data_IF_835994236494
#
_entry.id   IF_835994236494
#
_cell.length_a   1.000
_cell.length_b   1.000
_cell.length_c   1.000
_cell.angle_alpha   90.00
_cell.angle_beta   90.00
_cell.angle_gamma   90.00
#
_symmetry.space_group_name_H-M   'P 1'
#
loop_
_entity.id
_entity.type
_entity.pdbx_description
1 polymer ?
#
# COMPACT_ATOMS: atom_id res chain seq x y z
N UNK A 1 -29.97 -15.44 5.70
CA UNK A 1 -30.14 -15.75 7.18
C UNK A 1 -29.30 -14.76 7.61
N UNK A 2 -30.17 -13.30 8.20
CA UNK A 2 -29.52 -12.07 8.53
C UNK A 2 -29.56 -12.66 10.02
N UNK A 3 -27.77 -12.07 10.50
CA UNK A 3 -27.90 -12.51 12.16
C UNK A 3 -27.17 -10.89 12.32
N UNK A 4 -27.76 -10.59 13.61
CA UNK A 4 -27.76 -9.22 13.84
C UNK A 4 -26.35 -9.73 15.35
N UNK A 5 -25.47 -8.75 15.26
CA UNK A 5 -24.71 -8.77 16.15
C UNK A 5 -24.40 -7.06 16.24
N UNK A 6 -24.22 -6.96 18.04
CA UNK A 6 -24.13 -5.97 19.11
C UNK A 6 -22.44 -5.89 18.91
N UNK A 7 -21.76 -4.51 18.31
CA UNK A 7 -20.36 -4.58 18.95
C UNK A 7 -20.38 -3.39 19.51
N UNK A 8 -19.68 -3.52 20.65
CA UNK A 8 -19.20 -2.31 21.48
C UNK A 8 -17.94 -1.83 20.94
N UNK A 9 -18.44 -0.44 20.80
CA UNK A 9 -16.92 0.31 20.33
C UNK A 9 -16.86 1.45 21.26
N UNK A 10 -16.01 1.86 21.23
CA UNK A 10 -15.32 3.45 21.97
C UNK A 10 -15.77 4.31 20.74
N UNK A 11 -16.11 5.71 21.85
CA UNK A 11 -16.77 7.07 21.65
C UNK A 11 -15.88 7.21 20.25
N UNK A 12 -14.89 7.74 20.35
CA UNK A 12 -13.61 7.79 19.48
C UNK A 12 -13.85 6.90 18.06
N UNK A 13 -14.01 5.56 18.48
CA UNK A 13 -14.24 4.66 17.39
C UNK A 13 -15.31 4.69 16.46
N UNK A 14 -16.62 5.39 17.14
CA UNK A 14 -17.73 5.52 16.34
C UNK A 14 -17.94 6.79 15.54
N UNK A 15 -16.85 7.23 16.10
CA UNK A 15 -17.16 9.04 15.58
C UNK A 15 -16.16 8.55 13.81
N UNK A 16 -15.21 8.29 14.35
CA UNK A 16 -13.80 7.62 13.45
C UNK A 16 -15.13 6.99 12.12
N UNK A 17 -15.60 6.43 12.37
CA UNK A 17 -16.41 5.42 11.93
C UNK A 17 -18.01 6.22 10.56
N UNK A 18 -18.42 7.20 11.63
CA UNK A 18 -19.46 7.84 11.15
C UNK A 18 -18.58 8.88 10.02
N UNK A 19 -17.42 9.82 10.63
CA UNK A 19 -16.78 10.30 9.70
C UNK A 19 -16.18 9.77 7.99
N UNK A 20 -16.42 8.43 8.52
CA UNK A 20 -15.46 7.47 6.88
C UNK A 20 -16.85 7.45 6.48
N UNK A 21 -17.64 6.95 7.03
CA UNK A 21 -19.34 6.85 6.25
C UNK A 21 -20.14 7.92 5.69
N UNK A 22 -19.47 8.93 6.26
CA UNK A 22 -19.72 10.49 5.44
C UNK A 22 -19.21 10.79 3.94
N UNK A 23 -17.75 10.00 4.42
CA UNK A 23 -16.83 10.26 3.23
C UNK A 23 -16.84 9.41 1.94
N UNK A 24 -17.56 8.23 2.60
CA UNK A 24 -18.01 7.02 1.40
C UNK A 24 -19.48 7.37 0.90
N UNK A 25 -20.56 8.26 1.35
CA UNK A 25 -21.59 8.44 0.99
C UNK A 25 -22.47 7.03 1.08
N UNK A 26 -21.84 6.47 2.92
CA UNK A 26 -22.81 4.64 2.78
C UNK A 26 -23.09 5.21 4.47
N UNK A 27 -24.06 4.06 4.86
CA UNK A 27 -24.59 4.54 5.85
C UNK A 27 -23.30 3.70 7.09
N UNK A 28 -23.80 4.34 8.00
CA UNK A 28 -22.56 3.67 9.25
C UNK A 28 -22.48 2.16 9.48
N UNK A 29 -23.91 1.97 9.57
CA UNK A 29 -23.83 0.30 9.80
C UNK A 29 -23.14 -0.57 8.42
N UNK A 30 -23.35 0.15 7.34
CA UNK A 30 -23.16 -0.68 5.60
C UNK A 30 -21.84 -0.81 5.98
N UNK A 31 -21.05 0.66 6.57
CA UNK A 31 -19.72 0.82 6.40
C UNK A 31 -18.89 -0.58 7.23
N UNK A 32 -19.41 -0.50 8.69
CA UNK A 32 -19.17 -1.45 9.33
C UNK A 32 -19.29 -2.70 9.26
N UNK A 33 -20.16 -3.26 8.69
CA UNK A 33 -20.40 -4.49 7.61
C UNK A 33 -18.66 -4.86 6.61
N UNK A 34 -19.03 -3.46 5.96
CA UNK A 34 -17.79 -3.53 4.72
C UNK A 34 -16.27 -4.00 5.63
N UNK A 35 -16.29 -2.94 6.30
CA UNK A 35 -14.78 -3.02 7.68
C UNK A 35 -14.84 -4.63 8.22
N UNK A 36 -15.83 -5.00 8.53
CA UNK A 36 -15.77 -6.41 8.99
C UNK A 36 -15.15 -7.56 8.52
N UNK A 37 -16.20 -7.55 7.30
CA UNK A 37 -15.86 -8.33 6.41
C UNK A 37 -14.57 -8.48 5.71
N UNK A 38 -13.73 -7.56 5.25
CA UNK A 38 -12.66 -7.56 4.95
C UNK A 38 -11.49 -8.08 5.93
N UNK A 39 -11.80 -7.90 7.29
CA UNK A 39 -10.91 -7.98 7.96
C UNK A 39 -11.22 -9.43 8.41
N UNK A 40 -12.76 -9.75 8.61
CA UNK A 40 -12.75 -11.89 8.37
C UNK A 40 -12.10 -12.16 7.25
N UNK A 41 -12.06 -11.61 6.21
CA UNK A 41 -11.45 -12.10 4.86
C UNK A 41 -9.95 -12.24 4.93
N UNK A 42 -9.56 -11.52 5.43
CA UNK A 42 -7.80 -11.18 5.68
C UNK A 42 -7.60 -12.27 6.94
N UNK A 43 -8.51 -12.18 7.82
CA UNK A 43 -7.64 -13.55 8.89
C UNK A 43 -8.37 -15.11 8.46
N UNK A 44 -9.21 -15.00 7.17
CA UNK A 44 -9.66 -16.18 6.88
C UNK A 44 -8.56 -17.18 6.05
N UNK A 45 -7.91 -16.28 5.31
CA UNK A 45 -6.76 -16.33 4.55
C UNK A 45 -5.53 -17.00 4.62
N UNK A 46 -5.02 -16.53 5.72
CA UNK A 46 -3.69 -17.21 6.60
C UNK A 46 -3.93 -18.80 6.37
N UNK A 47 -2.21 -18.87 6.23
CA UNK A 47 -2.21 -20.63 5.82
C UNK A 47 -2.13 -21.33 7.55
N UNK A 48 -2.73 -22.55 7.19
CA UNK A 48 -2.56 -23.24 8.69
C UNK A 48 -1.02 -23.44 9.16
N UNK A 49 -1.17 -22.49 10.11
CA UNK A 49 0.29 -22.37 11.44
C UNK A 49 0.18 -24.00 12.36
N UNK A 50 1.13 -24.92 12.16
CA UNK A 50 1.40 -25.85 12.95
C UNK A 50 1.44 -25.65 14.01
N UNK A 51 0.72 -26.68 15.52
CA UNK A 51 0.28 -26.30 17.00
C UNK A 51 2.53 -25.72 17.56
N UNK A 52 2.44 -24.41 17.98
CA UNK A 52 3.74 -24.22 18.54
C UNK A 52 3.72 -25.27 19.83
N UNK A 53 4.99 -26.49 20.58
CA UNK A 53 5.25 -26.19 21.75
C UNK A 53 5.38 -25.35 22.18
N UNK A 54 4.95 -25.12 23.71
CA UNK A 54 4.44 -24.44 24.90
C UNK A 54 6.12 -23.92 25.30
N UNK A 55 6.71 -22.79 24.18
CA UNK A 55 7.75 -21.34 25.07
C UNK A 55 6.67 -20.10 25.81
N UNK A 56 7.11 -20.08 27.09
CA UNK A 56 6.42 -19.25 28.02
C UNK A 56 6.38 -17.87 27.20
N UNK A 57 5.38 -17.17 27.49
CA UNK A 57 4.93 -15.78 26.76
C UNK A 57 6.35 -14.90 27.53
N UNK A 58 7.15 -14.21 26.42
CA UNK A 58 7.94 -13.13 26.48
C UNK A 58 6.77 -12.15 26.38
N UNK A 59 7.33 -11.17 27.04
CA UNK A 59 5.89 -10.34 27.12
C UNK A 59 6.13 -9.25 26.21
N UNK A 60 4.64 -9.18 25.37
CA UNK A 60 4.67 -8.44 23.76
C UNK A 60 5.27 -6.96 24.35
N UNK A 61 6.20 -7.02 23.33
CA UNK A 61 6.26 -5.20 23.65
C UNK A 61 4.84 -3.77 23.66
N UNK A 62 4.94 -2.99 24.14
CA UNK A 62 3.63 -2.36 24.14
C UNK A 62 3.41 -2.09 22.56
N UNK A 63 2.24 -1.48 21.99
CA UNK A 63 1.49 -1.50 20.86
C UNK A 63 2.32 0.15 20.73
N UNK A 64 3.05 0.33 19.44
CA UNK A 64 4.02 1.42 19.24
C UNK A 64 2.89 1.88 18.76
N UNK A 65 2.70 3.14 18.86
CA UNK A 65 1.58 4.03 18.69
C UNK A 65 1.47 4.15 16.84
N UNK A 66 0.11 4.03 15.57
CA UNK A 66 0.48 3.77 14.56
C UNK A 66 1.07 5.39 13.74
N UNK A 67 2.68 5.08 13.88
CA UNK A 67 3.60 5.92 13.14
C UNK A 67 2.99 6.02 11.89
N UNK A 68 3.04 6.61 11.17
CA UNK A 68 2.90 6.28 9.49
C UNK A 68 4.05 6.25 8.86
N UNK A 69 4.07 4.82 8.50
CA UNK A 69 5.26 4.32 8.55
C UNK A 69 6.48 5.68 7.53
N UNK A 70 7.90 5.17 8.00
CA UNK A 70 8.59 6.11 8.14
C UNK A 70 8.68 7.54 6.89
N UNK A 71 8.38 6.78 5.91
CA UNK A 71 8.57 6.83 4.43
C UNK A 71 7.63 7.82 3.32
N UNK A 72 6.47 7.83 4.80
CA UNK A 72 5.07 8.94 4.71
C UNK A 72 4.91 9.83 5.31
N UNK A 73 5.93 10.10 6.07
CA UNK A 73 6.18 11.44 6.88
C UNK A 73 6.26 12.68 6.12
N UNK A 74 5.79 13.58 5.85
CA UNK A 74 5.78 14.62 5.09
C UNK A 74 7.23 15.60 5.34
N UNK A 75 7.19 15.47 6.78
CA UNK A 75 8.09 16.43 7.51
C UNK A 75 10.07 16.31 7.55
N UNK A 76 9.97 15.24 6.95
CA UNK A 76 11.64 14.75 7.28
C UNK A 76 12.75 15.75 6.44
N UNK A 77 11.99 16.58 6.01
CA UNK A 77 12.85 18.08 5.37
C UNK A 77 13.73 17.15 3.70
N UNK A 78 13.66 18.60 3.26
CA UNK A 78 14.22 18.64 1.67
C UNK A 78 15.45 17.65 1.43
N UNK A 79 16.54 17.54 2.37
CA UNK A 79 18.19 16.99 2.73
C UNK A 79 17.54 15.20 2.31
N UNK A 80 16.68 15.17 3.30
CA UNK A 80 16.32 13.56 3.45
C UNK A 80 15.36 13.07 2.21
N UNK A 81 14.65 13.64 1.69
CA UNK A 81 14.17 14.09 -0.10
C UNK A 81 15.10 13.30 -0.68
N UNK A 82 15.91 14.23 -0.86
CA UNK A 82 16.76 14.44 -1.31
C UNK A 82 17.84 13.24 -1.57
N UNK A 83 18.14 12.78 -0.74
CA UNK A 83 19.09 11.38 -0.70
C UNK A 83 18.31 10.30 -0.91
N UNK A 84 16.45 10.40 -0.56
CA UNK A 84 16.29 9.07 -0.63
C UNK A 84 16.24 8.86 -2.42
N UNK A 85 15.99 10.17 -3.31
CA UNK A 85 15.54 10.37 -4.47
C UNK A 85 17.22 10.05 -5.47
N UNK A 86 18.42 10.01 -4.56
CA UNK A 86 19.45 9.70 -5.03
C UNK A 86 20.02 8.23 -4.90
N UNK A 87 19.28 7.44 -3.81
CA UNK A 87 19.48 6.44 -3.36
C UNK A 87 18.40 5.44 -4.90
N UNK A 88 17.30 6.20 -4.84
CA UNK A 88 16.11 5.53 -5.83
C UNK A 88 16.58 6.00 -7.13
N UNK A 89 17.32 6.48 -7.87
CA UNK A 89 18.02 7.09 -9.10
C UNK A 89 19.28 5.92 -9.08
N UNK A 90 19.92 5.55 -7.96
CA UNK A 90 21.47 4.33 -8.31
C UNK A 90 20.54 3.32 -8.43
N UNK A 91 19.24 2.93 -7.69
CA UNK A 91 18.99 1.51 -7.87
C UNK A 91 18.27 1.22 -9.24
N UNK A 92 17.70 2.57 -9.83
CA UNK A 92 17.16 2.30 -11.24
C UNK A 92 18.30 2.13 -11.97
N UNK A 93 20.09 2.71 -11.85
CA UNK A 93 21.18 2.37 -12.60
C UNK A 93 21.60 1.13 -12.10
N UNK A 94 21.30 0.35 -10.95
CA UNK A 94 21.73 -1.10 -10.66
C UNK A 94 20.99 -2.03 -11.04
N UNK A 95 19.53 -2.08 -11.46
CA UNK A 95 18.99 -2.53 -11.80
C UNK A 95 17.76 -2.58 -13.25
N UNK A 96 18.23 -2.83 -14.64
CA UNK A 96 17.48 -2.50 -15.44
C UNK A 96 16.44 -2.56 -15.61
N UNK A 97 15.99 -4.36 -14.63
CA UNK A 97 14.47 -4.04 -14.85
C UNK A 97 13.22 -3.24 -14.46
N UNK A 98 14.10 -2.62 -13.15
CA UNK A 98 13.62 -1.37 -12.59
C UNK A 98 13.60 -0.39 -13.07
N UNK A 99 14.54 -0.05 -14.19
CA UNK A 99 14.57 1.48 -15.27
C UNK A 99 13.44 0.78 -15.92
N UNK A 100 13.04 0.17 -17.01
CA UNK A 100 12.51 -0.64 -17.92
C UNK A 100 11.14 -0.32 -17.42
N UNK A 101 10.59 -0.93 -16.41
CA UNK A 101 9.62 -1.03 -15.93
C UNK A 101 9.36 0.90 -15.61
N UNK A 102 9.69 1.81 -15.27
CA UNK A 102 9.71 2.78 -14.63
C UNK A 102 10.59 3.70 -15.81
N UNK A 103 9.78 4.55 -16.22
CA UNK A 103 9.92 5.24 -17.68
C UNK A 103 10.52 6.77 -17.24
N UNK A 104 11.27 7.53 -17.70
CA UNK A 104 11.80 8.77 -17.21
C UNK A 104 10.75 9.68 -16.26
N UNK A 105 9.85 9.68 -16.67
CA UNK A 105 8.79 10.55 -15.71
C UNK A 105 8.15 10.04 -14.50
N UNK A 106 8.79 8.09 -14.23
CA UNK A 106 7.87 7.95 -13.02
C UNK A 106 7.64 8.16 -12.04
N UNK A 107 8.59 9.45 -11.36
CA UNK A 107 8.03 10.70 -11.07
C UNK A 107 6.37 11.44 -10.09
N UNK A 108 5.96 11.42 -11.84
CA UNK A 108 4.92 12.12 -11.62
C UNK A 108 3.71 10.77 -11.19
N UNK A 109 3.84 9.27 -11.46
CA UNK A 109 2.90 8.80 -11.45
C UNK A 109 3.32 8.40 -9.66
N UNK A 110 1.86 8.40 -8.84
CA UNK A 110 1.98 8.61 -7.26
C UNK A 110 2.74 6.95 -7.00
N UNK A 111 1.77 5.64 -7.75
CA UNK A 111 2.05 4.44 -7.38
C UNK A 111 3.24 4.13 -7.96
N UNK A 112 4.16 4.47 -9.38
CA UNK A 112 5.65 4.32 -9.50
C UNK A 112 6.24 4.93 -8.49
N UNK A 113 6.31 6.42 -7.87
CA UNK A 113 6.86 7.01 -7.00
C UNK A 113 6.87 6.68 -5.76
N UNK A 114 5.79 6.16 -5.31
CA UNK A 114 6.04 5.63 -3.74
C UNK A 114 6.37 4.70 -3.30
N UNK A 115 6.29 3.57 -4.82
CA UNK A 115 6.83 2.37 -4.86
C UNK A 115 8.30 2.22 -4.55
N UNK A 116 8.83 2.82 -5.81
CA UNK A 116 10.25 3.27 -5.83
C UNK A 116 10.98 3.85 -4.65
N UNK A 117 10.25 4.78 -4.05
CA UNK A 117 10.89 5.14 -2.58
C UNK A 117 11.03 4.28 -1.77
N UNK A 118 9.93 3.36 -1.41
CA UNK A 118 9.63 2.71 -0.45
C UNK A 118 10.90 1.56 -0.35
N UNK A 119 11.34 1.26 -1.92
CA UNK A 119 12.09 0.03 -2.22
C UNK A 119 13.74 0.57 -1.49
N UNK A 120 13.41 2.04 -2.37
CA UNK A 120 15.34 3.13 -1.78
C UNK A 120 15.52 3.24 -0.24
N UNK A 121 14.10 3.22 0.44
CA UNK A 121 14.00 3.10 2.21
C UNK A 121 14.31 1.94 2.75
N UNK A 122 14.35 0.80 2.12
CA UNK A 122 14.36 0.16 2.37
C UNK A 122 15.65 -0.71 2.09
N UNK A 123 16.33 -0.60 0.96
CA UNK A 123 17.93 -0.85 0.62
C UNK A 123 18.83 0.75 1.46
N UNK A 124 18.15 1.68 1.97
CA UNK A 124 18.95 2.18 2.88
C UNK A 124 18.95 1.40 4.24
N UNK A 125 17.80 0.86 4.76
CA UNK A 125 18.13 0.08 5.64
C UNK A 125 18.68 -1.03 6.01
N UNK A 126 18.94 -1.62 5.12
CA UNK A 126 19.86 -2.59 4.79
C UNK A 126 21.01 -2.28 4.70
N UNK A 127 21.46 -1.69 4.57
CA UNK A 127 23.39 -0.64 3.95
C UNK A 127 23.69 -0.14 5.53
N UNK A 128 22.41 0.68 6.47
CA UNK A 128 22.73 1.19 7.68
C UNK A 128 22.48 -0.18 8.79
N UNK A 129 22.28 -1.75 8.35
CA UNK A 129 21.98 -2.42 9.32
C UNK A 129 23.76 -3.18 9.73
N UNK A 130 23.91 -3.22 10.81
CA UNK A 130 25.07 -3.37 11.28
C UNK A 130 25.29 -4.96 11.08
N UNK A 131 24.32 -5.69 10.71
CA UNK A 131 24.01 -7.04 10.72
C UNK A 131 23.58 -7.22 9.19
N UNK A 132 24.43 -7.86 8.43
CA UNK A 132 24.08 -8.89 6.88
C UNK A 132 23.67 -9.50 6.83
N UNK A 133 22.13 -9.89 7.34
CA UNK A 133 21.71 -11.04 7.27
C UNK A 133 21.01 -11.73 5.68
N UNK A 134 21.76 -12.57 4.66
CA UNK A 134 21.35 -12.86 3.24
C UNK A 134 19.42 -12.82 3.91
N UNK A 135 18.84 -13.18 4.32
CA UNK A 135 17.63 -13.04 4.23
C UNK A 135 16.73 -12.03 3.79
N UNK A 136 17.37 -10.99 4.33
CA UNK A 136 16.72 -9.37 4.62
C UNK A 136 17.38 -9.13 3.01
N UNK A 137 18.42 -9.30 2.31
CA UNK A 137 18.82 -9.04 1.15
C UNK A 137 17.56 -10.07 -0.15
N UNK A 138 17.44 -11.31 0.08
CA UNK A 138 16.43 -11.89 -0.72
C UNK A 138 15.14 -11.92 -0.58
N UNK A 139 14.64 -10.79 0.95
CA UNK A 139 13.42 -10.41 0.45
C UNK A 139 13.32 -9.26 -0.17
N UNK A 140 14.21 -7.88 0.24
CA UNK A 140 14.22 -7.16 -1.03
C UNK A 140 14.01 -6.88 -2.32
N UNK A 141 15.14 -7.91 -2.75
CA UNK A 141 15.61 -8.77 -4.19
C UNK A 141 13.69 -9.29 -4.54
N UNK A 142 13.12 -10.00 -3.69
CA UNK A 142 12.11 -10.49 -4.28
C UNK A 142 10.80 -9.26 -4.38
N UNK A 143 10.93 -8.02 -3.51
CA UNK A 143 10.17 -7.01 -3.62
C UNK A 143 10.20 -6.38 -4.76
N UNK A 144 11.45 -6.22 -5.12
CA UNK A 144 12.09 -5.49 -6.39
C UNK A 144 11.45 -6.25 -7.68
N UNK A 145 11.75 -7.58 -7.57
CA UNK A 145 11.30 -8.44 -9.05
C UNK A 145 9.77 -8.20 -8.88
N UNK A 146 8.95 -8.13 -7.46
CA UNK A 146 6.96 -8.46 -7.61
C UNK A 146 7.09 -7.18 -8.06
N UNK A 147 7.78 -5.65 -7.49
CA UNK A 147 7.17 -4.52 -7.65
C UNK A 147 7.08 -4.14 -9.29
N UNK A 148 8.87 -4.27 -10.05
CA UNK A 148 8.73 -4.35 -11.18
C UNK A 148 7.66 -4.98 -12.05
N UNK A 149 7.30 -6.39 -11.73
CA UNK A 149 6.11 -6.92 -12.49
C UNK A 149 4.68 -6.36 -12.25
N UNK A 150 4.41 -5.95 -10.74
CA UNK A 150 3.06 -5.09 -10.40
C UNK A 150 2.97 -4.06 -11.57
N UNK A 151 3.49 -3.43 -11.81
CA UNK A 151 4.15 -1.91 -12.11
C UNK A 151 3.91 -2.13 -13.85
N UNK A 152 4.30 -2.70 -14.56
CA UNK A 152 3.74 -3.68 -15.94
C UNK A 152 2.33 -4.00 -16.05
N UNK A 153 1.84 -4.46 -15.07
CA UNK A 153 0.62 -4.59 -14.77
C UNK A 153 -0.48 -3.43 -14.70
N UNK A 154 0.00 -2.64 -13.54
CA UNK A 154 -0.49 -1.07 -13.69
C UNK A 154 -0.51 -0.17 -14.72
N UNK A 155 0.57 -0.64 -15.41
CA UNK A 155 0.80 0.17 -16.24
C UNK A 155 -0.56 -0.14 -17.82
N UNK A 156 -0.36 -1.19 -18.00
CA UNK A 156 -1.34 -1.96 -18.85
C UNK A 156 -2.62 -1.65 -18.42
N UNK A 157 -3.23 -1.61 -17.42
CA UNK A 157 -4.17 -1.03 -16.64
C UNK A 157 -4.61 0.31 -16.44
N UNK A 158 -3.94 1.37 -16.34
CA UNK A 158 -4.39 2.71 -16.74
C UNK A 158 -4.71 3.09 -17.66
N UNK A 159 -6.03 3.66 -18.11
CA UNK A 159 -6.80 4.25 -18.66
C UNK A 159 -5.62 5.46 -19.49
N UNK A 160 -5.36 5.39 -21.04
CA UNK A 160 -4.77 6.54 -21.60
C UNK A 160 -5.81 7.53 -21.55
N UNK A 161 -5.31 8.69 -20.71
CA UNK A 161 -6.17 10.13 -20.59
C UNK A 161 -6.23 10.61 -22.40
N UNK A 162 -6.84 10.18 -22.86
CA UNK A 162 -6.78 10.42 -24.69
C UNK A 162 -7.66 10.25 -25.30
N UNK A 163 -8.95 9.08 -24.82
CA UNK A 163 -10.10 8.66 -25.35
C UNK A 163 -11.59 9.31 -24.77
N UNK A 164 -11.32 10.76 -24.82
CA UNK A 164 -12.49 11.26 -25.09
C UNK A 164 -13.30 10.63 -26.01
N UNK A 165 -14.47 10.02 -25.45
CA UNK A 165 -15.93 9.69 -26.20
C UNK A 165 -16.18 10.79 -27.28
N UNK A 166 -15.93 10.60 -28.57
CA UNK A 166 -16.64 11.17 -29.64
C UNK A 166 -17.99 11.73 -29.01
N UNK A 167 -18.66 12.62 -29.06
CA UNK A 167 -20.15 12.97 -29.09
C UNK A 167 -20.85 11.89 -29.89
N UNK A 168 -21.70 11.00 -29.42
CA UNK A 168 -22.44 10.49 -30.25
C UNK A 168 -23.78 11.46 -30.91
N UNK A 169 -23.84 11.71 -31.61
CA UNK A 169 -24.64 12.50 -32.36
C UNK A 169 -25.79 11.94 -31.90
N UNK A 170 -26.75 12.65 -31.37
CA UNK A 170 -28.04 12.26 -30.67
C UNK A 170 -29.00 12.84 -32.06
N UNK A 171 -28.94 11.26 -33.06
CA UNK A 171 -30.19 12.04 -34.15
C UNK A 171 -31.25 11.03 -33.74
N UNK A 172 -32.32 11.84 -34.17
CA UNK A 172 -33.77 11.27 -34.17
C UNK A 172 -34.63 11.22 -32.34
N UNK A 173 -35.60 12.02 -32.44
CA UNK A 173 -36.88 11.87 -32.98
C UNK A 173 -37.62 13.41 -32.29
N UNK A 174 -38.28 14.04 -32.90
CA UNK A 174 -39.45 14.81 -32.92
C UNK A 174 -40.18 14.72 -34.00
N UNK A 175 -41.38 14.19 -34.02
CA UNK A 175 -42.35 14.36 -35.46
C UNK A 175 -43.35 15.46 -35.19
#
# INVERSE_FOLDING_TARGET
>A
MSRRLQVRVSEEQYEALAALATLRHLKTGTLAVVILAEHLQSVASGPPSPPPAAADPMPSPPPAPATQAAWLQRDRGSEWLQEIWDIAQQLREWYPDLHDATRDDWHSDRFSRDGVFALAIWRKQLDEAAENDPRLELQWLAALRDFSRNHEEHRRCRPTPGRQQLPVAQNARDV
#
